data_IF_446236997767
#
_entry.id   IF_446236997767
#
_cell.length_a   1.000
_cell.length_b   1.000
_cell.length_c   1.000
_cell.angle_alpha   90.00
_cell.angle_beta   90.00
_cell.angle_gamma   90.00
#
_symmetry.space_group_name_H-M   'P 1'
#
loop_
_entity.id
_entity.type
_entity.pdbx_description
1 polymer ?
#
# COMPACT_ATOMS: atom_id res chain seq x y z
N UNK A 1 26.87 -18.24 -27.61
CA UNK A 1 25.26 -18.65 -28.03
C UNK A 1 24.75 -17.97 -29.16
N UNK A 2 25.44 -16.95 -29.81
CA UNK A 2 25.15 -16.09 -30.97
C UNK A 2 25.73 -16.44 -32.59
N UNK A 3 26.58 -17.55 -32.70
CA UNK A 3 27.61 -17.74 -33.70
C UNK A 3 27.44 -18.07 -35.22
N UNK A 4 26.01 -18.58 -35.15
CA UNK A 4 25.01 -18.63 -36.53
C UNK A 4 23.74 -17.66 -36.53
N UNK A 5 23.93 -16.89 -35.72
CA UNK A 5 22.32 -16.33 -35.92
C UNK A 5 22.94 -14.68 -37.05
N UNK A 6 22.41 -14.99 -38.43
CA UNK A 6 22.48 -13.98 -39.24
C UNK A 6 21.59 -13.24 -39.19
N UNK A 7 20.43 -13.02 -38.20
CA UNK A 7 19.08 -12.06 -38.32
C UNK A 7 19.64 -10.83 -37.96
N UNK A 8 19.26 -9.67 -38.16
CA UNK A 8 19.50 -8.21 -37.72
C UNK A 8 18.30 -7.75 -37.46
N UNK A 9 18.25 -6.53 -36.47
CA UNK A 9 16.91 -5.88 -35.91
C UNK A 9 16.68 -5.29 -37.13
N UNK A 10 16.52 -4.82 -37.98
CA UNK A 10 15.81 -4.51 -39.26
C UNK A 10 15.17 -5.58 -39.56
N UNK A 11 15.49 -6.81 -39.98
CA UNK A 11 14.66 -7.54 -40.43
C UNK A 11 13.84 -8.30 -39.45
N UNK A 12 13.89 -8.67 -38.32
CA UNK A 12 12.96 -8.36 -37.20
C UNK A 12 11.92 -7.53 -37.28
N UNK A 13 12.30 -6.17 -37.21
CA UNK A 13 11.06 -5.39 -36.97
C UNK A 13 10.62 -4.99 -38.57
N UNK A 14 10.61 -5.53 -39.67
CA UNK A 14 10.28 -5.83 -41.04
C UNK A 14 8.92 -6.90 -41.04
N UNK A 15 9.51 -7.79 -40.02
CA UNK A 15 8.59 -8.78 -40.02
C UNK A 15 7.76 -8.80 -38.97
N UNK A 16 8.06 -7.98 -38.18
CA UNK A 16 6.74 -7.72 -36.64
C UNK A 16 5.85 -6.55 -37.93
N UNK A 17 6.22 -5.81 -39.19
CA UNK A 17 5.50 -4.98 -39.52
C UNK A 17 4.23 -5.56 -40.16
N UNK A 18 4.96 -6.89 -41.15
CA UNK A 18 4.47 -7.60 -42.05
C UNK A 18 3.01 -8.63 -41.16
N UNK A 19 3.50 -9.01 -40.09
CA UNK A 19 3.04 -9.72 -38.89
C UNK A 19 1.71 -8.59 -38.68
N UNK A 20 1.77 -7.92 -38.30
CA UNK A 20 0.87 -7.31 -37.23
C UNK A 20 0.16 -6.68 -38.27
N UNK A 21 -1.30 -6.31 -37.76
CA UNK A 21 -2.30 -5.64 -38.58
C UNK A 21 -2.27 -3.69 -37.94
N UNK A 22 -2.22 -2.70 -38.39
CA UNK A 22 -1.98 -1.74 -37.82
C UNK A 22 -2.61 -1.10 -36.56
N UNK A 23 -3.97 -1.71 -36.51
CA UNK A 23 -4.86 -1.76 -35.03
C UNK A 23 -4.35 -2.70 -34.09
N UNK A 24 -2.73 -3.60 -34.68
CA UNK A 24 -2.85 -4.61 -33.51
C UNK A 24 -2.64 -3.97 -31.80
N UNK A 25 -2.92 -5.26 -30.96
CA UNK A 25 -2.85 -4.46 -29.49
C UNK A 25 -1.54 -5.80 -28.94
N UNK A 26 -0.35 -4.74 -28.71
CA UNK A 26 0.46 -5.72 -28.25
C UNK A 26 0.13 -6.30 -26.89
N UNK A 27 0.87 -6.98 -26.31
CA UNK A 27 0.10 -7.83 -24.90
C UNK A 27 1.48 -7.96 -24.71
N UNK A 28 2.21 -7.97 -22.99
CA UNK A 28 3.33 -8.68 -22.58
C UNK A 28 3.35 -8.23 -21.18
N UNK A 29 5.05 -7.88 -20.81
CA UNK A 29 5.08 -7.73 -19.37
C UNK A 29 6.36 -6.61 -19.08
N UNK A 30 6.35 -5.63 -19.35
CA UNK A 30 7.75 -4.45 -19.24
C UNK A 30 8.08 -4.53 -20.75
N UNK A 31 7.18 -4.12 -20.98
CA UNK A 31 7.07 -4.24 -22.83
C UNK A 31 7.73 -2.82 -23.37
N UNK A 32 8.17 -1.93 -22.72
CA UNK A 32 8.71 -1.59 -22.68
C UNK A 32 10.42 -1.30 -22.85
N UNK A 33 10.78 -2.32 -22.19
CA UNK A 33 12.00 -3.07 -22.40
C UNK A 33 12.49 -3.19 -23.80
N UNK A 34 11.72 -4.45 -24.33
CA UNK A 34 11.11 -5.03 -25.33
C UNK A 34 11.24 -4.19 -27.14
N UNK A 35 10.32 -3.34 -26.47
CA UNK A 35 10.15 -2.10 -27.44
C UNK A 35 11.57 -1.11 -27.68
N UNK A 36 12.08 -0.54 -26.75
CA UNK A 36 13.42 0.32 -26.52
C UNK A 36 14.88 -0.64 -27.40
N UNK A 37 14.66 -2.30 -27.00
CA UNK A 37 15.75 -3.21 -27.91
C UNK A 37 15.18 -3.53 -29.26
N UNK A 38 14.07 -3.23 -29.24
CA UNK A 38 13.65 -3.32 -31.00
C UNK A 38 14.04 -1.77 -31.29
N UNK A 39 13.90 -1.11 -30.38
CA UNK A 39 14.09 0.40 -31.44
C UNK A 39 12.45 0.74 -31.97
N UNK A 40 11.49 0.42 -31.55
CA UNK A 40 9.85 0.72 -31.98
C UNK A 40 9.27 1.23 -31.38
N UNK A 41 8.07 2.06 -31.76
CA UNK A 41 7.07 2.85 -31.18
C UNK A 41 5.82 1.85 -31.36
N UNK A 42 4.99 1.55 -30.43
CA UNK A 42 3.60 1.00 -30.64
C UNK A 42 2.64 1.80 -29.97
N UNK A 43 1.30 2.15 -30.57
CA UNK A 43 1.00 2.68 -29.67
C UNK A 43 -0.55 1.89 -29.05
N UNK A 44 -0.50 1.37 -29.11
CA UNK A 44 -1.46 0.12 -28.52
C UNK A 44 -1.10 -1.02 -27.54
N UNK A 45 -0.69 -0.92 -26.53
CA UNK A 45 -0.38 -2.02 -25.48
C UNK A 45 -0.94 -1.81 -24.38
N UNK A 46 -1.19 -3.62 -24.27
CA UNK A 46 -1.53 -3.76 -22.57
C UNK A 46 -0.58 -4.03 -22.00
N UNK A 47 0.21 -3.55 -21.02
CA UNK A 47 1.36 -4.14 -20.11
C UNK A 47 0.89 -4.91 -18.66
N UNK A 48 1.06 -6.12 -18.40
CA UNK A 48 0.38 -6.97 -17.26
C UNK A 48 1.48 -6.43 -16.50
N UNK A 49 2.71 -6.28 -16.64
CA UNK A 49 3.50 -5.30 -15.36
C UNK A 49 2.36 -3.93 -14.64
N UNK A 50 2.12 -3.19 -15.58
CA UNK A 50 1.39 -2.20 -15.03
C UNK A 50 -0.26 -2.21 -14.80
N UNK A 51 -0.38 -3.38 -15.51
CA UNK A 51 -2.32 -3.87 -15.67
C UNK A 51 -2.28 -4.19 -13.63
N UNK A 52 -1.14 -5.18 -13.29
CA UNK A 52 -1.34 -5.63 -11.96
C UNK A 52 -0.44 -4.55 -11.06
N UNK A 53 0.01 -3.60 -11.31
CA UNK A 53 0.97 -3.11 -10.31
C UNK A 53 0.28 -2.39 -8.94
N UNK A 54 0.94 -2.20 -7.74
CA UNK A 54 0.49 -1.78 -6.61
C UNK A 54 -0.16 -0.54 -7.12
N UNK A 55 -1.40 -0.30 -6.58
CA UNK A 55 -2.01 0.67 -6.98
C UNK A 55 -0.99 2.05 -5.94
N UNK A 56 -0.66 1.73 -4.65
CA UNK A 56 -0.21 2.66 -3.80
C UNK A 56 1.17 3.29 -4.75
N UNK A 57 1.97 2.53 -5.14
CA UNK A 57 3.69 2.14 -5.73
C UNK A 57 3.35 1.94 -7.35
N UNK A 58 2.62 2.82 -8.17
CA UNK A 58 2.49 2.30 -9.65
C UNK A 58 4.12 2.72 -10.38
N UNK A 59 5.05 2.67 -9.94
CA UNK A 59 6.25 2.55 -10.41
C UNK A 59 7.20 1.31 -9.80
N UNK A 60 6.37 0.36 -9.07
CA UNK A 60 7.05 -0.67 -8.19
C UNK A 60 6.29 -2.04 -9.63
N UNK A 61 7.19 -2.10 -10.67
CA UNK A 61 6.54 -3.19 -11.55
C UNK A 61 6.72 -4.92 -10.73
N UNK A 62 5.70 -5.40 -10.39
CA UNK A 62 6.00 -6.61 -9.82
C UNK A 62 6.59 -7.75 -11.30
N UNK A 63 7.16 -8.78 -10.79
CA UNK A 63 7.58 -9.30 -12.07
C UNK A 63 6.94 -11.01 -12.32
N UNK A 64 6.33 -11.17 -13.06
CA UNK A 64 5.46 -12.00 -14.34
C UNK A 64 5.77 -13.28 -13.20
N UNK A 65 6.73 -13.74 -13.02
CA UNK A 65 6.61 -15.07 -12.50
C UNK A 65 5.23 -14.91 -10.83
N UNK A 66 5.19 -13.79 -9.91
CA UNK A 66 4.86 -13.31 -8.98
C UNK A 66 3.19 -13.11 -9.56
N UNK A 67 3.15 -12.73 -10.21
CA UNK A 67 1.46 -12.34 -10.87
C UNK A 67 1.09 -13.32 -11.64
N UNK A 68 1.79 -14.10 -12.11
CA UNK A 68 1.05 -15.26 -12.59
C UNK A 68 0.97 -16.49 -11.39
N UNK A 69 1.83 -16.76 -10.46
CA UNK A 69 1.44 -17.26 -9.48
C UNK A 69 0.25 -17.09 -8.53
N UNK A 70 0.50 -15.15 -8.76
CA UNK A 70 -1.08 -14.82 -7.60
C UNK A 70 -2.51 -14.93 -7.95
N UNK A 71 -2.25 -14.76 -9.84
CA UNK A 71 -3.40 -14.67 -10.44
C UNK A 71 -3.94 -16.06 -10.96
N UNK A 72 -3.26 -16.79 -11.89
CA UNK A 72 -3.32 -18.14 -12.43
C UNK A 72 -3.13 -19.26 -11.79
N UNK A 73 -2.27 -18.88 -10.61
CA UNK A 73 -1.81 -20.04 -10.04
C UNK A 73 -1.21 -20.86 -10.46
N UNK A 74 -0.29 -20.51 -11.27
CA UNK A 74 0.70 -20.90 -12.44
C UNK A 74 2.17 -20.70 -12.07
N UNK A 75 2.96 -21.62 -11.98
CA UNK A 75 4.51 -21.61 -11.97
C UNK A 75 5.04 -21.96 -12.92
N UNK A 76 5.62 -20.32 -13.43
CA UNK A 76 6.08 -20.10 -14.46
C UNK A 76 7.81 -20.20 -14.54
N UNK A 77 9.00 -20.40 -15.52
CA UNK A 77 10.26 -20.27 -15.37
C UNK A 77 10.73 -21.11 -14.22
N UNK A 78 10.33 -22.12 -14.02
CA UNK A 78 11.08 -23.19 -12.91
C UNK A 78 12.49 -23.64 -13.35
N UNK A 79 12.92 -23.58 -14.43
CA UNK A 79 14.48 -24.00 -15.02
C UNK A 79 14.93 -22.58 -15.26
N UNK A 80 15.55 -22.46 -14.12
CA UNK A 80 16.42 -20.89 -14.26
C UNK A 80 18.25 -21.40 -14.58
N UNK A 81 18.17 -22.38 -14.57
CA UNK A 81 19.85 -23.08 -14.91
C UNK A 81 19.75 -22.70 -16.92
N UNK A 82 18.65 -22.73 -17.27
CA UNK A 82 18.74 -23.08 -18.95
C UNK A 82 18.07 -21.78 -19.86
N UNK A 83 17.66 -20.48 -18.97
CA UNK A 83 16.81 -19.49 -19.60
C UNK A 83 15.53 -19.18 -19.47
N UNK A 84 15.18 -18.42 -19.82
CA UNK A 84 13.90 -17.98 -19.21
C UNK A 84 13.04 -18.33 -20.75
N UNK A 85 11.92 -18.99 -21.17
CA UNK A 85 11.64 -19.05 -22.29
C UNK A 85 10.71 -17.81 -22.68
N UNK A 86 10.74 -16.74 -23.75
CA UNK A 86 9.97 -16.31 -24.44
C UNK A 86 8.66 -16.59 -24.57
N UNK A 87 8.30 -18.16 -25.23
CA UNK A 87 6.87 -18.53 -25.59
C UNK A 87 6.01 -18.70 -23.99
N UNK A 88 6.76 -19.53 -23.26
CA UNK A 88 5.77 -19.45 -22.08
C UNK A 88 5.73 -17.98 -21.52
N UNK A 89 6.31 -17.10 -21.44
CA UNK A 89 6.23 -15.66 -20.87
C UNK A 89 5.05 -15.05 -21.59
N UNK A 90 5.11 -15.11 -22.96
CA UNK A 90 3.85 -14.19 -23.77
C UNK A 90 2.81 -14.84 -23.94
N UNK A 91 2.85 -16.39 -23.72
CA UNK A 91 1.47 -16.89 -23.53
C UNK A 91 1.13 -16.89 -21.87
N UNK A 92 1.57 -17.01 -21.47
CA UNK A 92 1.31 -16.24 -19.86
C UNK A 92 0.71 -14.90 -19.15
N UNK A 93 1.46 -13.99 -20.65
CA UNK A 93 0.89 -12.67 -20.05
C UNK A 93 -0.87 -12.56 -20.99
N UNK A 94 -1.11 -13.48 -21.90
CA UNK A 94 -2.13 -13.89 -22.19
C UNK A 94 -3.28 -14.39 -21.85
N UNK A 95 -2.73 -14.86 -20.71
CA UNK A 95 -4.08 -15.46 -19.71
C UNK A 95 -4.04 -14.67 -18.62
N UNK A 96 -3.11 -13.84 -18.43
CA UNK A 96 -3.52 -12.96 -17.08
C UNK A 96 -4.36 -11.90 -17.65
N UNK A 97 -4.30 -11.67 -19.03
CA UNK A 97 -5.27 -10.52 -20.02
C UNK A 97 -6.52 -10.82 -19.93
N UNK A 98 -6.72 -12.27 -20.32
CA UNK A 98 -7.78 -12.64 -20.45
C UNK A 98 -8.54 -13.17 -19.00
N UNK A 99 -7.64 -13.55 -18.17
CA UNK A 99 -8.77 -13.72 -17.11
C UNK A 99 -8.89 -12.28 -16.34
N UNK A 100 -7.95 -11.24 -16.84
CA UNK A 100 -8.60 -9.58 -15.99
C UNK A 100 -9.85 -9.14 -17.27
N UNK A 101 -10.02 -9.64 -18.67
CA UNK A 101 -11.04 -9.15 -18.76
C UNK A 101 -12.20 -10.04 -18.27
N UNK A 102 -12.43 -11.70 -18.43
CA UNK A 102 -12.91 -12.24 -17.81
C UNK A 102 -13.95 -12.01 -16.09
N UNK A 103 -13.25 -11.47 -15.30
CA UNK A 103 -13.41 -10.94 -13.58
C UNK A 103 -13.78 -10.06 -13.90
N UNK A 104 -12.96 -9.02 -15.05
CA UNK A 104 -13.22 -7.19 -14.42
C UNK A 104 -12.55 -6.49 -13.28
N UNK A 105 -12.96 -6.10 -12.75
CA UNK A 105 -12.58 -5.04 -11.61
C UNK A 105 -12.06 -5.72 -10.62
N UNK A 106 -12.65 -7.06 -10.03
CA UNK A 106 -12.10 -7.73 -8.81
C UNK A 106 -11.43 -9.00 -9.29
N UNK A 107 -10.37 -8.61 -10.85
CA UNK A 107 -9.06 -9.17 -11.15
C UNK A 107 -8.18 -8.41 -10.24
N UNK A 108 -7.80 -8.24 -8.68
CA UNK A 108 -6.91 -7.50 -8.23
C UNK A 108 -6.17 -8.43 -7.68
N UNK A 109 -4.39 -8.09 -7.77
CA UNK A 109 -3.37 -8.50 -6.66
C UNK A 109 -3.84 -7.99 -5.29
N UNK A 110 -3.95 -8.49 -4.12
CA UNK A 110 -4.10 -7.99 -2.76
C UNK A 110 -2.16 -7.98 -2.30
N UNK A 111 -2.10 -6.97 -2.87
CA UNK A 111 -0.63 -6.69 -2.12
C UNK A 111 -0.40 -6.08 -1.20
N UNK A 112 -0.75 -7.20 -0.15
CA UNK A 112 -0.28 -7.21 1.45
C UNK A 112 0.99 -6.51 1.81
N UNK A 113 1.61 -6.58 0.68
CA UNK A 113 3.46 -5.75 1.50
C UNK A 113 3.31 -4.31 0.83
N UNK A 114 2.92 -4.04 -0.01
CA UNK A 114 3.03 -2.78 -0.17
C UNK A 114 1.83 -1.22 0.21
N UNK A 115 1.68 -1.32 1.32
CA UNK A 115 0.91 -0.02 2.23
C UNK A 115 2.73 1.01 1.71
N UNK A 116 2.06 2.07 0.88
CA UNK A 116 3.39 2.85 0.77
C UNK A 116 2.35 4.06 2.06
N UNK A 117 2.92 3.41 3.30
CA UNK A 117 2.54 4.02 4.16
C UNK A 117 2.63 5.80 4.06
N UNK A 118 2.06 6.73 4.85
CA UNK A 118 2.21 8.33 4.21
C UNK A 118 3.43 8.77 4.16
N UNK A 119 4.56 8.24 5.82
CA UNK A 119 5.48 8.34 6.32
C UNK A 119 6.72 8.25 5.04
N UNK A 120 6.58 7.00 4.57
CA UNK A 120 7.20 6.93 3.19
C UNK A 120 7.34 7.53 2.23
N UNK A 121 6.36 7.75 1.63
CA UNK A 121 5.58 9.24 0.35
C UNK A 121 6.13 10.50 0.84
N UNK A 122 5.83 10.43 2.71
CA UNK A 122 6.72 12.11 2.56
C UNK A 122 8.12 12.19 2.44
N UNK A 123 8.70 11.06 2.71
CA UNK A 123 10.56 11.11 2.83
C UNK A 123 10.72 11.02 1.27
N UNK A 124 9.85 10.21 0.59
CA UNK A 124 10.60 10.22 -1.10
C UNK A 124 10.51 11.70 -1.82
N UNK A 125 9.63 12.27 -1.51
CA UNK A 125 9.34 13.30 -1.53
C UNK A 125 10.48 14.79 -0.98
N UNK A 126 11.00 14.33 -0.16
CA UNK A 126 11.39 15.69 0.78
C UNK A 126 11.20 15.73 1.79
N UNK A 127 9.89 16.06 2.36
CA UNK A 127 9.12 16.49 3.17
C UNK A 127 10.11 15.81 4.56
N UNK A 128 9.83 17.32 5.18
CA UNK A 128 10.18 16.70 6.85
C UNK A 128 8.94 15.92 7.24
N UNK A 129 9.85 15.12 8.11
CA UNK A 129 8.13 14.41 8.88
C UNK A 129 9.23 13.60 10.20
N UNK A 130 8.04 13.33 11.26
CA UNK A 130 8.47 12.48 12.70
C UNK A 130 7.51 11.66 12.75
N UNK A 131 7.59 10.02 13.17
CA UNK A 131 6.58 9.06 13.37
C UNK A 131 7.38 8.46 14.59
N UNK A 132 6.17 9.13 15.80
CA UNK A 132 6.37 8.98 17.05
C UNK A 132 5.25 7.89 17.70
N UNK A 133 5.86 6.18 18.46
CA UNK A 133 5.26 5.22 18.69
C UNK A 133 6.00 3.89 19.38
N UNK A 134 5.17 2.96 19.70
CA UNK A 134 5.90 1.75 20.67
C UNK A 134 6.77 1.42 19.90
N UNK A 135 8.23 1.21 20.40
CA UNK A 135 9.08 0.49 20.30
C UNK A 135 8.78 -1.24 19.34
N UNK A 136 7.62 -1.47 19.65
CA UNK A 136 7.29 -2.83 18.87
C UNK A 136 6.54 -2.91 17.97
N UNK A 137 6.15 -1.51 17.34
CA UNK A 137 5.93 -0.83 15.90
C UNK A 137 7.20 -0.20 15.28
N UNK A 138 8.44 -0.32 15.85
CA UNK A 138 9.16 0.41 15.22
C UNK A 138 9.36 -0.79 13.87
N UNK A 139 9.67 -2.21 13.66
CA UNK A 139 9.75 -2.57 12.48
C UNK A 139 8.75 -2.39 11.10
N UNK A 140 7.22 -1.91 12.05
CA UNK A 140 6.52 -1.38 10.50
C UNK A 140 6.55 0.01 9.81
N UNK A 141 7.99 0.42 10.32
CA UNK A 141 8.62 1.56 10.27
C UNK A 141 10.18 1.90 9.68
N UNK A 142 10.89 1.06 10.36
CA UNK A 142 12.14 0.92 10.00
C UNK A 142 12.33 0.21 8.53
N UNK A 143 12.92 1.21 7.84
CA UNK A 143 13.63 0.09 6.25
C UNK A 143 14.10 1.41 5.54
N UNK A 144 13.46 2.71 5.56
CA UNK A 144 13.77 3.97 4.82
C UNK A 144 14.08 5.27 5.74
N UNK A 145 13.22 4.97 6.76
CA UNK A 145 12.24 6.32 7.58
C UNK A 145 12.73 6.07 9.35
N UNK A 146 13.87 5.31 9.45
CA UNK A 146 14.83 4.69 10.97
C UNK A 146 15.28 6.48 11.40
N UNK A 147 15.89 7.69 10.74
CA UNK A 147 15.96 8.59 11.38
C UNK A 147 14.95 9.57 12.09
N UNK A 148 13.79 9.18 11.43
CA UNK A 148 12.66 9.75 11.78
C UNK A 148 11.43 9.25 12.54
N UNK A 149 11.89 7.98 13.21
CA UNK A 149 11.28 7.26 14.16
C UNK A 149 11.38 7.36 15.69
N UNK A 150 10.30 7.86 16.28
CA UNK A 150 10.82 8.09 18.12
C UNK A 150 10.24 6.95 18.86
N UNK A 151 10.86 5.88 19.39
CA UNK A 151 9.89 5.25 20.31
C UNK A 151 9.90 5.31 21.62
N UNK A 152 8.88 5.53 21.68
CA UNK A 152 7.56 5.54 23.34
C UNK A 152 7.30 4.35 23.98
N UNK A 153 7.34 4.83 25.49
CA UNK A 153 6.76 3.73 26.24
C UNK A 153 5.29 4.23 26.96
N UNK A 154 5.30 5.39 26.98
CA UNK A 154 3.91 6.01 27.39
C UNK A 154 3.34 7.10 26.50
N UNK A 155 1.89 7.46 26.84
CA UNK A 155 0.96 8.70 25.68
C UNK A 155 2.10 9.83 26.58
N UNK A 156 2.19 10.00 27.30
CA UNK A 156 2.89 11.41 27.83
C UNK A 156 4.25 11.69 27.23
N UNK A 157 5.36 10.48 27.05
CA UNK A 157 6.41 10.67 26.43
C UNK A 157 6.14 11.11 24.99
N UNK A 158 5.00 10.09 24.83
CA UNK A 158 4.27 10.59 22.95
C UNK A 158 4.12 12.32 22.69
N UNK A 159 3.72 12.90 23.76
CA UNK A 159 3.18 13.97 23.71
C UNK A 159 4.77 15.21 24.12
N UNK A 160 5.17 14.52 24.89
CA UNK A 160 6.78 15.62 25.36
C UNK A 160 7.41 15.66 23.69
N UNK A 161 7.75 14.61 23.12
CA UNK A 161 8.61 13.99 21.64
C UNK A 161 8.02 14.92 20.51
N UNK A 162 6.08 14.80 20.58
CA UNK A 162 5.52 15.67 19.24
C UNK A 162 5.64 17.27 19.38
N UNK A 163 5.94 17.38 20.92
CA UNK A 163 6.30 18.94 21.29
C UNK A 163 7.70 19.80 20.47
N UNK A 164 8.54 18.74 21.14
CA UNK A 164 10.01 18.86 20.52
C UNK A 164 10.25 18.45 19.32
N UNK A 165 9.56 17.46 18.22
CA UNK A 165 9.67 17.56 17.13
C UNK A 165 8.83 18.61 16.23
N UNK A 166 7.61 19.41 16.37
CA UNK A 166 6.81 19.83 15.77
C UNK A 166 7.43 20.88 15.36
N UNK A 167 8.07 21.78 16.22
CA UNK A 167 8.58 22.93 14.92
C UNK A 167 9.67 22.89 13.79
N UNK A 168 10.56 21.02 14.03
CA UNK A 168 11.41 20.36 13.17
C UNK A 168 10.54 19.80 11.56
N UNK A 169 9.72 19.58 11.91
CA UNK A 169 8.63 18.69 11.01
C UNK A 169 7.68 19.39 10.35
N UNK A 170 7.39 19.21 9.05
CA UNK A 170 6.34 19.43 8.59
C UNK A 170 5.10 18.53 8.54
N UNK A 171 5.28 17.10 8.89
CA UNK A 171 4.42 16.32 9.53
C UNK A 171 4.52 15.21 10.56
N UNK A 172 3.49 15.18 11.56
CA UNK A 172 3.99 13.90 12.84
C UNK A 172 2.84 13.54 12.54
N UNK A 173 3.05 11.69 12.88
CA UNK A 173 2.69 11.34 13.28
C UNK A 173 2.80 10.77 14.75
N UNK A 174 1.88 10.73 15.56
CA UNK A 174 1.94 9.57 17.03
C UNK A 174 0.45 8.78 17.33
N UNK A 175 0.35 7.81 17.85
CA UNK A 175 -0.84 7.28 18.48
C UNK A 175 -0.27 7.10 19.82
N UNK A 176 -1.69 7.38 20.85
CA UNK A 176 -2.05 7.73 22.13
C UNK A 176 -2.61 6.00 22.31
N UNK A 177 -2.19 5.37 23.47
CA UNK A 177 -2.40 4.39 23.53
C UNK A 177 -3.15 3.71 24.27
N UNK A 178 -3.64 4.48 25.22
CA UNK A 178 -3.97 4.66 26.90
C UNK A 178 -5.36 3.73 26.36
N UNK A 179 -6.59 4.27 25.73
CA UNK A 179 -7.52 3.42 25.55
C UNK A 179 -7.21 2.21 25.01
N UNK A 180 -6.50 1.88 24.26
CA UNK A 180 -6.06 0.40 23.40
C UNK A 180 -5.67 -0.34 25.24
N UNK A 181 -5.09 0.20 25.57
CA UNK A 181 -4.53 -0.34 26.63
C UNK A 181 -5.42 -0.92 27.84
N UNK A 182 -6.46 -0.03 28.07
CA UNK A 182 -7.81 -0.07 28.94
C UNK A 182 -8.36 -1.35 28.38
N UNK A 183 -9.07 -1.27 27.39
CA UNK A 183 -9.49 -2.10 26.90
C UNK A 183 -9.27 -3.68 26.10
N UNK A 184 -7.75 -3.44 26.14
CA UNK A 184 -7.21 -5.10 26.37
C UNK A 184 -7.20 -5.75 27.73
N UNK A 185 -7.00 -5.21 28.48
CA UNK A 185 -7.71 -5.74 30.27
C UNK A 185 -8.21 -7.11 30.22
N UNK A 186 -7.45 -8.04 30.49
CA UNK A 186 -8.48 -9.30 30.32
C UNK A 186 -9.89 -9.08 31.48
N UNK A 187 -9.38 -8.22 32.63
CA UNK A 187 -10.13 -7.76 33.96
C UNK A 187 -11.51 -6.86 33.77
N UNK A 188 -11.56 -6.96 32.79
CA UNK A 188 -12.52 -5.62 31.94
C UNK A 188 -12.01 -4.30 32.84
N UNK A 189 -12.29 -3.09 32.67
CA UNK A 189 -12.92 -1.94 32.98
C UNK A 189 -13.72 -1.08 34.08
N UNK A 190 -13.57 -0.75 34.91
CA UNK A 190 -14.77 0.62 35.21
C UNK A 190 -15.59 1.47 34.16
N UNK A 191 -16.66 1.78 34.24
CA UNK A 191 -17.20 3.28 34.12
C UNK A 191 -16.19 4.57 34.22
N UNK A 192 -16.14 4.80 35.66
CA UNK A 192 -14.96 5.46 35.85
C UNK A 192 -13.50 5.52 35.66
N UNK A 193 -12.44 4.52 35.23
CA UNK A 193 -11.29 4.50 34.77
C UNK A 193 -11.51 4.82 33.14
N UNK A 194 -12.62 3.87 32.53
CA UNK A 194 -13.03 4.68 31.49
C UNK A 194 -13.13 6.33 30.94
N UNK A 195 -14.10 6.89 31.93
CA UNK A 195 -13.96 8.06 32.19
C UNK A 195 -12.65 9.14 32.43
N UNK A 196 -11.95 8.68 33.11
CA UNK A 196 -10.32 9.10 33.12
C UNK A 196 -9.72 8.95 32.47
N UNK A 197 -9.78 7.53 31.98
CA UNK A 197 -8.60 7.66 30.34
C UNK A 197 -9.39 8.54 29.13
N UNK A 198 -10.37 8.64 29.34
CA UNK A 198 -11.00 9.80 28.24
C UNK A 198 -10.28 11.17 28.34
N UNK A 199 -11.08 11.77 29.74
CA UNK A 199 -10.28 12.83 30.43
C UNK A 199 -8.45 13.12 30.40
N UNK A 200 -8.14 12.19 30.62
CA UNK A 200 -6.60 11.81 30.25
C UNK A 200 -6.21 12.36 28.82
N UNK A 201 -6.87 11.90 27.96
CA UNK A 201 -6.33 11.75 26.55
C UNK A 201 -7.25 12.97 26.05
N UNK A 202 -8.08 13.47 26.41
CA UNK A 202 -8.45 14.81 26.15
C UNK A 202 -7.79 15.56 26.70
N UNK A 203 -6.91 16.23 27.39
CA UNK A 203 -5.72 16.99 27.87
C UNK A 203 -4.62 16.95 27.30
N UNK A 204 -4.11 15.98 26.94
CA UNK A 204 -2.84 15.31 25.86
C UNK A 204 -3.19 15.69 24.73
N UNK A 205 -4.10 15.76 24.12
CA UNK A 205 -4.84 16.15 22.92
C UNK A 205 -4.47 17.54 22.67
N UNK A 206 -5.36 18.17 24.01
CA UNK A 206 -5.05 19.70 23.82
C UNK A 206 -3.96 20.59 24.12
N UNK A 207 -3.07 19.62 24.71
CA UNK A 207 -1.44 20.17 24.79
C UNK A 207 -0.56 19.96 23.09
N UNK A 208 -1.23 18.91 22.57
CA UNK A 208 -0.55 18.95 21.12
C UNK A 208 -1.24 19.74 20.21
N UNK A 209 -2.38 20.61 20.72
CA UNK A 209 -3.16 21.50 19.38
C UNK A 209 -2.66 22.44 20.19
N UNK A 210 -2.61 22.77 20.97
CA UNK A 210 -2.46 24.05 21.28
C UNK A 210 -0.71 24.43 20.84
N UNK A 211 -0.16 23.56 20.97
CA UNK A 211 1.45 23.75 20.61
C UNK A 211 1.44 23.36 19.28
N UNK A 212 0.82 23.17 18.86
CA UNK A 212 1.46 22.79 16.86
C UNK A 212 1.14 24.12 16.68
N UNK A 213 1.58 24.57 15.53
CA UNK A 213 2.05 26.10 14.50
C UNK A 213 0.82 25.85 13.54
N UNK A 214 -0.04 27.10 13.54
CA UNK A 214 -0.78 27.49 12.25
C UNK A 214 -0.89 26.60 11.62
N UNK A 215 -0.15 26.41 10.42
CA UNK A 215 -0.48 25.73 9.25
C UNK A 215 -0.02 24.25 9.09
N UNK A 216 -0.55 23.78 10.77
CA UNK A 216 -0.02 21.85 10.96
C UNK A 216 -1.62 21.13 10.62
N UNK A 217 -1.08 19.87 9.96
CA UNK A 217 -2.21 19.08 9.98
C UNK A 217 -1.79 18.00 10.85
N UNK A 218 -2.72 18.10 11.87
CA UNK A 218 -2.57 16.90 12.86
C UNK A 218 -3.47 16.00 12.96
N UNK A 219 -2.96 15.10 13.02
CA UNK A 219 -3.50 13.41 13.20
C UNK A 219 -3.57 13.02 14.66
N UNK A 220 -4.71 12.78 15.03
CA UNK A 220 -4.49 12.00 16.52
C UNK A 220 -5.50 11.12 16.26
N UNK A 221 -4.58 9.40 16.48
CA UNK A 221 -5.98 8.26 16.35
C UNK A 221 -5.78 7.58 17.58
N UNK A 222 -7.21 7.72 18.39
CA UNK A 222 -7.02 7.65 19.97
C UNK A 222 -7.74 6.21 20.05
N UNK A 223 -7.87 5.26 18.93
CA UNK A 223 -8.90 4.16 18.11
C UNK A 223 -8.77 2.80 18.28
N UNK A 224 -9.17 2.11 18.42
CA UNK A 224 -8.98 0.33 18.83
C UNK A 224 -10.06 -0.28 18.25
N UNK A 225 -10.68 0.93 17.28
CA UNK A 225 -12.24 0.08 16.16
C UNK A 225 -12.43 -1.17 15.88
N UNK A 226 -13.12 -1.85 16.42
CA UNK A 226 -12.96 -3.52 16.04
C UNK A 226 -13.79 -3.79 14.65
N UNK A 227 -12.96 -3.68 13.90
CA UNK A 227 -13.22 -3.88 12.23
C UNK A 227 -13.66 -5.24 12.03
N UNK A 228 -14.02 -5.73 12.82
CA UNK A 228 -14.25 -7.84 12.40
C UNK A 228 -15.69 -7.60 11.90
N UNK A 229 -16.74 -7.09 12.30
CA UNK A 229 -17.63 -6.68 12.34
C UNK A 229 -18.16 -6.30 10.93
N UNK A 230 -17.62 -5.44 10.59
CA UNK A 230 -17.46 -4.56 9.40
C UNK A 230 -16.86 -5.71 8.36
N UNK A 231 -15.65 -6.44 8.85
CA UNK A 231 -15.14 -7.95 7.56
C UNK A 231 -16.21 -9.25 7.52
N UNK A 232 -16.45 -8.74 8.28
CA UNK A 232 -17.76 -10.10 8.52
C UNK A 232 -18.92 -9.49 7.51
N UNK A 233 -19.95 -8.65 8.14
CA UNK A 233 -20.94 -8.04 6.68
C UNK A 233 -20.44 -7.89 5.46
N UNK A 234 -19.25 -7.67 5.26
CA UNK A 234 -18.81 -7.19 4.18
C UNK A 234 -18.85 -8.33 3.04
N UNK A 235 -19.17 -10.06 3.64
CA UNK A 235 -18.82 -10.97 3.59
C UNK A 235 -19.77 -11.65 2.55
N UNK A 236 -21.21 -11.40 3.69
CA UNK A 236 -22.73 -11.18 3.50
C UNK A 236 -23.34 -10.62 2.21
N UNK A 237 -23.75 -11.05 1.43
CA UNK A 237 -24.37 -10.45 0.19
C UNK A 237 -25.55 -9.69 0.73
N UNK A 238 -25.90 -9.99 1.69
CA UNK A 238 -27.77 -10.18 2.23
C UNK A 238 -28.17 -9.41 2.99
N UNK A 239 -27.14 -8.51 3.76
CA UNK A 239 -26.52 -7.43 4.69
C UNK A 239 -27.69 -6.33 3.92
N UNK A 240 -28.27 -5.65 4.80
CA UNK A 240 -29.03 -4.18 4.45
C UNK A 240 -28.16 -3.17 4.62
N UNK A 241 -28.18 -1.70 4.04
CA UNK A 241 -27.07 -1.21 4.12
C UNK A 241 -26.92 -0.46 5.31
N UNK A 242 -28.58 -0.43 5.88
CA UNK A 242 -28.57 0.14 7.36
C UNK A 242 -28.17 -0.25 8.46
N UNK A 243 -27.41 -1.41 8.33
CA UNK A 243 -26.51 -2.30 9.09
C UNK A 243 -25.45 -2.31 9.11
N UNK A 244 -24.77 -2.16 8.02
CA UNK A 244 -23.49 -1.75 7.67
C UNK A 244 -23.22 -0.55 8.00
N UNK A 245 -24.04 0.37 7.84
CA UNK A 245 -23.71 1.74 7.98
C UNK A 245 -23.70 1.86 9.67
N UNK A 246 -24.61 1.28 10.47
CA UNK A 246 -24.74 0.87 12.32
C UNK A 246 -23.19 0.36 12.13
N UNK A 247 -22.82 -0.62 12.15
CA UNK A 247 -21.42 -1.55 11.80
C UNK A 247 -20.26 -0.57 11.51
N UNK A 248 -20.52 0.15 10.57
CA UNK A 248 -19.00 1.24 10.39
C UNK A 248 -19.34 2.49 11.40
N UNK A 249 -20.40 2.91 11.76
CA UNK A 249 -20.75 3.93 12.90
C UNK A 249 -20.13 3.58 14.50
N UNK A 250 -20.46 2.25 14.60
CA UNK A 250 -19.51 1.87 15.88
C UNK A 250 -18.03 1.57 15.58
N UNK A 251 -17.82 1.04 14.33
CA UNK A 251 -16.32 1.43 13.78
C UNK A 251 -15.98 2.39 14.44
N UNK A 252 -16.38 3.64 13.87
CA UNK A 252 -16.15 5.10 13.68
C UNK A 252 -15.60 5.69 15.46
N UNK A 253 -16.29 4.73 16.57
CA UNK A 253 -17.01 5.16 18.00
C UNK A 253 -14.96 5.13 18.23
N UNK A 254 -14.41 3.95 18.18
CA UNK A 254 -13.08 4.20 18.16
C UNK A 254 -11.96 5.73 17.80
N UNK A 255 -12.51 6.95 17.86
CA UNK A 255 -12.17 7.65 17.03
C UNK A 255 -10.67 8.34 16.72
N UNK A 256 -10.81 8.78 14.85
CA UNK A 256 -9.17 9.23 14.82
C UNK A 256 -9.99 10.92 14.61
N UNK A 257 -9.33 11.90 15.02
CA UNK A 257 -9.04 13.04 15.37
C UNK A 257 -8.47 13.84 14.62
N UNK A 258 -8.72 14.14 13.24
CA UNK A 258 -7.87 14.83 12.25
C UNK A 258 -8.37 16.36 12.65
N UNK A 259 -7.44 17.64 13.01
CA UNK A 259 -7.68 18.70 13.31
C UNK A 259 -7.02 19.60 12.38
N UNK A 260 -7.29 20.16 11.75
CA UNK A 260 -6.81 21.24 10.89
C UNK A 260 -6.70 22.69 11.52
N UNK A 261 -5.63 23.54 11.68
CA UNK A 261 -5.79 24.48 12.61
C UNK A 261 -5.25 25.45 11.40
#
# INVERSE_FOLDING_TARGET
>A
MLQDVTVRLCDVQDKLKQLLPPNAILVGHSLENDLLALKMYHPFVIDTAMLFAPLATPRSKPGLRLVAKRLLKKSIQTKEAAGHDPTEDAMTCMELVKKKLQEGADCVIEWKEFKLWLPMHLAANGVSHCVIDKQSMASLYTGRVESSYQAVTSDQEAVDKVLECAPKNTFIFTQLHSMEVLKKRTTGYTEDEFKSTLSELDKLCCDIVSSSPPDSIIMIVCGSGHIGEVRELQKDSSTSLEVLKSAVMKAREGRVFALLK
#
